data_IF_804656264839
#
_entry.id   IF_804656264839
#
_cell.length_a   1.000
_cell.length_b   1.000
_cell.length_c   1.000
_cell.angle_alpha   90.00
_cell.angle_beta   90.00
_cell.angle_gamma   90.00
#
_symmetry.space_group_name_H-M   'P 1'
#
loop_
_entity.id
_entity.type
_entity.pdbx_description
1 polymer ?
#
# COMPACT_ATOMS: atom_id res chain seq x y z
N UNK A 1 16.37 2.58 2.67
CA UNK A 1 15.25 1.77 2.59
C UNK A 1 13.96 2.52 2.46
N UNK A 2 12.85 3.04 1.87
CA UNK A 2 11.88 3.70 1.89
C UNK A 2 11.11 3.27 2.96
N UNK A 3 10.28 2.97 3.87
CA UNK A 3 9.39 3.22 4.56
C UNK A 3 7.99 3.79 4.50
N UNK A 4 7.00 3.05 4.83
CA UNK A 4 5.63 4.27 5.29
C UNK A 4 4.93 2.88 6.53
N UNK A 5 4.32 3.62 7.34
CA UNK A 5 3.47 2.45 8.12
C UNK A 5 2.15 3.13 8.02
N UNK A 6 1.10 1.83 7.53
CA UNK A 6 -0.62 1.74 7.24
C UNK A 6 -1.27 1.46 8.44
N UNK A 7 -1.71 2.38 8.82
CA UNK A 7 -3.22 2.31 10.07
C UNK A 7 -4.47 2.69 9.19
N UNK A 8 -4.88 1.58 10.14
CA UNK A 8 -6.37 1.21 9.77
C UNK A 8 -7.01 1.60 11.17
N UNK A 9 -8.19 2.57 11.05
CA UNK A 9 -9.16 2.48 12.30
C UNK A 9 -9.30 0.91 13.11
N UNK A 10 -8.92 0.78 14.21
CA UNK A 10 -9.02 -0.53 15.07
C UNK A 10 -7.99 -1.71 14.60
N UNK A 11 -7.09 -1.33 14.17
CA UNK A 11 -5.81 -2.39 13.78
C UNK A 11 -4.63 -1.95 13.94
N UNK A 12 -4.17 -2.48 14.18
CA UNK A 12 -2.78 -2.73 14.44
C UNK A 12 -1.62 -1.80 13.70
N UNK A 13 -0.77 -0.77 13.65
CA UNK A 13 -0.30 0.05 12.41
C UNK A 13 0.63 -1.39 12.05
N UNK A 14 0.58 -1.35 10.69
CA UNK A 14 1.25 -2.54 9.63
C UNK A 14 2.88 -1.56 9.09
N UNK A 15 3.54 -1.47 9.05
CA UNK A 15 4.94 -1.47 8.72
C UNK A 15 4.99 -1.93 7.41
N UNK A 16 5.19 -1.17 6.46
CA UNK A 16 5.41 -1.44 4.74
C UNK A 16 6.81 -0.73 4.22
N UNK A 17 7.93 -2.14 3.89
CA UNK A 17 9.11 -1.50 3.77
C UNK A 17 9.08 -1.85 1.45
N UNK A 18 9.10 -0.65 1.31
CA UNK A 18 9.26 -0.91 -0.34
C UNK A 18 10.54 -1.52 -0.44
N UNK A 19 10.13 -2.88 -1.43
CA UNK A 19 10.99 -3.65 -2.55
C UNK A 19 11.77 -2.65 -3.61
N UNK A 20 12.89 -2.29 -3.37
CA UNK A 20 13.59 -0.99 -4.73
C UNK A 20 13.65 -1.63 -6.09
N UNK A 21 12.80 -3.05 -6.03
CA UNK A 21 13.07 -3.58 -7.32
C UNK A 21 11.75 -3.49 -8.00
N UNK A 22 10.80 -3.10 -6.98
CA UNK A 22 9.55 -2.63 -7.75
C UNK A 22 9.17 -1.06 -7.58
N UNK A 23 8.72 -1.00 -9.15
CA UNK A 23 8.70 0.03 -9.57
C UNK A 23 7.37 0.86 -9.50
N UNK A 24 6.29 -0.33 -9.05
CA UNK A 24 5.00 -0.04 -8.94
C UNK A 24 4.23 -0.14 -7.50
N UNK A 25 3.48 0.01 -7.18
CA UNK A 25 2.97 -0.46 -5.67
C UNK A 25 1.38 -0.14 -5.88
N UNK A 26 0.56 -0.74 -5.61
CA UNK A 26 -0.79 -0.64 -5.72
C UNK A 26 -1.19 -0.98 -4.20
N UNK A 27 -2.05 0.02 -4.30
CA UNK A 27 -3.06 0.17 -2.95
C UNK A 27 -4.56 -0.25 -2.82
N UNK A 28 -4.88 -0.64 -2.21
CA UNK A 28 -6.93 -0.85 -2.39
C UNK A 28 -7.29 -1.89 -1.70
N UNK A 29 -8.51 -2.58 -1.48
CA UNK A 29 -9.26 -3.19 -1.01
C UNK A 29 -9.57 -4.25 -1.32
N UNK A 30 -8.94 -4.84 -3.03
CA UNK A 30 -8.84 -6.38 -3.68
C UNK A 30 -7.78 -6.78 -2.95
N UNK A 31 -7.89 -8.20 -2.76
CA UNK A 31 -6.92 -8.81 -2.41
C UNK A 31 -5.56 -8.85 -3.61
N UNK A 32 -5.86 -8.41 -5.23
CA UNK A 32 -5.09 -8.16 -6.17
C UNK A 32 -3.44 -6.93 -5.67
N UNK A 33 -3.70 -6.30 -4.46
CA UNK A 33 -2.82 -5.22 -4.60
C UNK A 33 -1.96 -5.73 -3.50
N UNK A 34 -0.68 -4.83 -3.95
CA UNK A 34 0.52 -5.78 -2.74
C UNK A 34 0.29 -4.33 -1.80
N UNK A 35 -0.51 -3.89 -1.35
CA UNK A 35 -0.96 -3.14 0.36
C UNK A 35 -2.59 -3.73 0.48
N UNK A 36 -3.43 -4.43 0.99
CA UNK A 36 -4.99 -5.04 0.97
C UNK A 36 -4.89 -4.05 2.11
N UNK A 37 -6.09 -3.33 1.98
CA UNK A 37 -6.57 -2.98 2.84
C UNK A 37 -8.32 -2.78 3.18
N UNK A 38 -8.67 -3.90 4.34
CA UNK A 38 -9.88 -4.28 3.88
C UNK A 38 -11.14 -3.32 4.57
N UNK A 39 -10.73 -2.16 4.93
CA UNK A 39 -11.65 -1.22 4.97
C UNK A 39 -13.00 -0.69 3.71
N UNK A 40 -13.96 -0.76 4.52
CA UNK A 40 -15.11 -0.17 3.33
C UNK A 40 -15.30 1.42 2.40
N UNK A 41 -14.44 1.96 3.12
CA UNK A 41 -14.04 3.47 2.06
C UNK A 41 -12.85 3.31 1.36
N UNK A 42 -12.18 2.61 1.30
CA UNK A 42 -11.31 2.25 0.05
C UNK A 42 -12.01 0.91 -0.95
N UNK A 43 -11.69 1.80 -1.86
CA UNK A 43 -11.85 1.70 -2.87
C UNK A 43 -10.84 0.09 -3.64
N UNK A 44 -11.54 -0.76 -4.57
CA UNK A 44 -10.91 -2.75 -4.43
C UNK A 44 -9.36 -1.70 -5.52
N UNK A 45 -9.21 -0.88 -6.37
CA UNK A 45 -8.24 0.17 -6.61
C UNK A 45 -7.68 1.30 -5.97
N UNK A 46 -7.44 1.99 -5.22
CA UNK A 46 -7.40 3.32 -4.49
C UNK A 46 -6.28 4.02 -4.72
N UNK A 47 -5.35 3.24 -4.60
CA UNK A 47 -3.59 4.31 -5.00
C UNK A 47 -2.99 3.77 -5.78
N UNK A 48 -2.05 4.15 -6.64
CA UNK A 48 -1.09 3.61 -7.18
C UNK A 48 0.74 4.48 -6.88
N UNK A 49 1.53 4.01 -6.14
CA UNK A 49 2.77 4.75 -5.82
C UNK A 49 3.97 4.10 -6.78
N UNK A 50 4.12 5.24 -7.38
CA UNK A 50 5.21 4.93 -9.36
C UNK A 50 6.44 5.53 -8.34
N UNK A 51 7.61 4.40 -8.03
CA UNK A 51 8.86 5.03 -7.98
C UNK A 51 9.10 5.67 -9.35
N UNK A 52 9.59 6.95 -9.02
CA UNK A 52 10.37 7.52 -10.81
C UNK A 52 12.02 7.71 -10.36
N UNK A 53 12.38 7.34 -10.98
CA UNK A 53 14.57 7.95 -11.49
C UNK A 53 14.40 9.30 -11.15
N UNK A 54 15.57 9.93 -10.54
CA UNK A 54 15.74 11.36 -10.73
C UNK A 54 17.21 11.03 -10.67
#
# INVERSE_FOLDING_TARGET
MPRISITEPGQESQPYRFDLKRMQVKIGRSSSNDIVMSHRSVSKNHCLIERRKG
#
